data_IF_240179415700
#
_entry.id   IF_240179415700
#
_cell.length_a   1.000
_cell.length_b   1.000
_cell.length_c   1.000
_cell.angle_alpha   90.00
_cell.angle_beta   90.00
_cell.angle_gamma   90.00
#
_symmetry.space_group_name_H-M   'P 1'
#
loop_
_entity.id
_entity.type
_entity.pdbx_description
1 polymer ?
#
# COMPACT_ATOMS: atom_id res chain seq x y z
N UNK A 1 -12.29 -6.04 3.96
CA UNK A 1 -11.50 -7.04 4.50
C UNK A 1 -10.28 -6.45 5.02
N UNK A 2 -9.60 -6.29 5.84
CA UNK A 2 -8.29 -5.91 6.24
C UNK A 2 -7.20 -6.69 5.65
N UNK A 3 -5.85 -5.47 5.29
CA UNK A 3 -4.97 -5.99 4.22
C UNK A 3 -3.43 -5.31 5.26
N UNK A 4 -2.88 -6.00 4.96
CA UNK A 4 -1.58 -5.65 5.33
C UNK A 4 -0.33 -5.54 4.23
N UNK A 5 0.32 -4.63 3.82
CA UNK A 5 1.01 -4.28 3.31
C UNK A 5 2.69 -3.95 3.36
N UNK A 6 3.54 -4.82 2.84
CA UNK A 6 4.77 -4.37 2.93
C UNK A 6 5.25 -3.65 2.08
N UNK A 7 5.98 -2.56 1.85
CA UNK A 7 6.23 -1.63 0.83
C UNK A 7 7.81 -1.86 0.72
N UNK A 8 8.39 -2.17 -0.21
CA UNK A 8 10.22 -1.83 -0.36
C UNK A 8 10.52 -0.99 -1.68
N UNK A 9 11.40 0.00 -1.10
CA UNK A 9 11.58 0.56 -2.57
C UNK A 9 13.19 1.12 -2.10
N UNK A 10 14.12 1.39 -3.47
CA UNK A 10 15.25 1.87 -3.54
C UNK A 10 15.09 3.31 -3.91
N UNK A 11 13.96 4.45 -3.79
CA UNK A 11 14.46 5.49 -3.55
C UNK A 11 14.20 5.71 -1.88
N UNK A 12 14.19 6.96 -1.73
CA UNK A 12 13.85 7.16 0.08
C UNK A 12 12.44 7.03 0.28
N UNK A 13 12.32 7.12 1.62
CA UNK A 13 10.85 6.76 2.12
C UNK A 13 9.91 8.14 2.06
N UNK A 14 10.83 9.54 1.68
CA UNK A 14 10.01 10.60 1.35
C UNK A 14 9.98 10.68 0.23
N UNK A 15 10.50 10.30 -1.54
CA UNK A 15 9.97 9.82 -1.96
C UNK A 15 9.04 8.81 -2.30
N UNK A 16 8.94 8.22 -1.80
CA UNK A 16 8.05 6.67 -1.86
C UNK A 16 6.34 7.78 -0.87
N UNK A 17 6.49 7.96 0.15
CA UNK A 17 5.17 8.59 1.05
C UNK A 17 4.92 10.21 0.24
N UNK A 18 5.65 10.68 -0.87
CA UNK A 18 5.40 11.92 -1.44
C UNK A 18 4.06 10.95 -2.50
N UNK A 19 4.59 9.83 -3.37
CA UNK A 19 4.02 9.29 -4.48
C UNK A 19 3.07 8.45 -3.19
N UNK A 20 2.62 7.76 -2.55
CA UNK A 20 1.74 7.44 -1.96
C UNK A 20 0.79 8.36 -1.43
N UNK A 21 1.04 10.06 -0.93
CA UNK A 21 0.24 10.44 -0.75
C UNK A 21 -0.39 11.15 -1.80
N UNK A 22 0.06 11.43 -2.69
CA UNK A 22 -0.39 11.90 -4.35
C UNK A 22 -1.23 11.08 -4.87
N UNK A 23 -1.09 9.83 -4.73
CA UNK A 23 -2.34 9.23 -4.76
C UNK A 23 -3.65 8.59 -4.19
N UNK A 24 -3.95 9.81 -3.20
CA UNK A 24 -4.91 9.61 -2.15
C UNK A 24 -6.44 9.25 -2.79
N UNK A 25 -6.69 9.97 -3.90
CA UNK A 25 -7.99 9.84 -4.61
C UNK A 25 -8.42 8.61 -5.64
N UNK A 26 -7.17 8.32 -6.08
CA UNK A 26 -6.95 6.41 -6.54
C UNK A 26 -7.49 6.17 -5.15
N UNK A 27 -6.86 5.74 -3.98
CA UNK A 27 -6.86 4.79 -2.99
C UNK A 27 -8.12 5.45 -2.33
N UNK A 28 -8.35 5.74 -2.60
CA UNK A 28 -10.26 5.79 -1.70
C UNK A 28 -10.97 5.54 -2.56
N UNK A 29 -11.15 5.25 -3.84
CA UNK A 29 -11.95 4.35 -4.30
C UNK A 29 -11.67 2.81 -4.06
N UNK A 30 -10.92 2.10 -3.29
CA UNK A 30 -10.71 0.66 -2.68
C UNK A 30 -10.10 0.76 -1.71
N UNK A 31 -9.84 1.36 -0.94
CA UNK A 31 -9.29 1.53 0.76
C UNK A 31 -10.19 2.60 0.98
N UNK A 32 -9.89 2.33 2.89
CA UNK A 32 -10.25 3.06 4.14
C UNK A 32 -9.25 3.00 4.77
N UNK A 33 -9.33 4.35 5.71
CA UNK A 33 -8.87 3.47 6.90
C UNK A 33 -7.57 2.72 7.22
N UNK A 34 -6.37 3.66 6.03
CA UNK A 34 -4.52 3.31 6.08
C UNK A 34 -4.28 3.91 6.86
N UNK A 35 -3.54 3.36 7.73
CA UNK A 35 -2.23 3.62 8.28
C UNK A 35 -0.89 3.20 7.98
N UNK A 36 0.19 4.53 8.04
CA UNK A 36 1.40 4.20 6.94
C UNK A 36 2.67 3.88 8.04
N UNK A 37 3.08 3.14 8.25
CA UNK A 37 4.62 3.27 9.69
C UNK A 37 5.26 3.16 8.64
N UNK A 38 6.35 3.99 8.79
CA UNK A 38 7.94 3.29 8.56
C UNK A 38 9.17 3.12 9.33
N UNK A 39 9.40 1.69 8.65
CA UNK A 39 9.90 0.86 8.91
C UNK A 39 11.85 1.19 9.27
N UNK A 40 12.04 2.08 7.60
CA UNK A 40 13.37 2.77 7.87
C UNK A 40 13.19 3.25 6.04
N UNK A 41 14.44 3.80 6.10
CA UNK A 41 14.24 5.01 4.65
C UNK A 41 13.73 3.93 3.71
N UNK A 42 13.91 2.70 3.45
CA UNK A 42 13.80 1.55 1.87
C UNK A 42 12.17 0.80 2.21
N UNK A 43 11.79 1.50 3.73
CA UNK A 43 10.71 0.19 3.50
C UNK A 43 9.74 0.56 4.52
N UNK A 44 8.33 0.75 4.35
CA UNK A 44 7.16 0.99 5.16
C UNK A 44 6.13 -0.16 5.16
N UNK A 45 5.19 0.01 6.37
CA UNK A 45 4.04 -0.62 6.39
C UNK A 45 3.13 -0.43 6.27
N UNK A 46 1.71 -1.02 5.54
CA UNK A 46 0.38 -0.28 5.45
C UNK A 46 -0.76 -0.88 5.91
N UNK A 47 -0.94 -0.32 6.88
CA UNK A 47 -2.51 -1.22 7.18
C UNK A 47 -3.91 -0.34 6.65
N UNK A 48 -4.78 -1.54 5.86
CA UNK A 48 -5.93 -0.98 5.30
C UNK A 48 -6.63 -1.67 5.11
N UNK A 49 -8.31 -0.90 5.12
CA UNK A 49 -9.28 -1.85 5.02
C UNK A 49 -10.00 -1.66 3.70
N UNK A 50 -10.12 -2.53 2.69
CA UNK A 50 -10.38 -2.96 1.34
C UNK A 50 -11.92 -2.94 1.49
N UNK A 51 -12.32 -1.43 0.65
CA UNK A 51 -13.77 -1.48 0.61
C UNK A 51 -14.20 -2.11 -0.68
N UNK A 52 -13.05 -2.32 -1.99
CA UNK A 52 -13.89 -3.18 -3.29
C UNK A 52 -12.45 -3.74 -3.99
N UNK A 53 -12.27 -5.02 -3.53
CA UNK A 53 -11.38 -5.82 -4.02
C UNK A 53 -10.70 -5.89 -5.70
N UNK A 54 -11.88 -6.17 -6.08
CA UNK A 54 -11.61 -6.10 -7.53
C UNK A 54 -11.43 -4.48 -8.42
N UNK A 55 -11.80 -3.53 -7.63
CA UNK A 55 -11.35 -2.29 -8.31
C UNK A 55 -9.41 -1.71 -7.62
N UNK A 56 -9.61 -2.53 -6.77
CA UNK A 56 -8.00 -2.47 -5.96
C UNK A 56 -7.48 -3.03 -7.20
N UNK A 57 -7.40 -4.43 -7.10
CA UNK A 57 -6.65 -5.47 -8.33
C UNK A 57 -6.39 -4.36 -9.62
N UNK A 58 -7.76 -4.13 -10.78
CA UNK A 58 -7.89 -2.86 -11.52
C UNK A 58 -7.16 -1.64 -11.45
N UNK A 59 -6.81 -0.82 -10.39
CA UNK A 59 -6.10 0.49 -10.30
C UNK A 59 -5.19 -0.18 -10.17
N UNK A 60 -4.17 -0.81 -8.86
CA UNK A 60 -3.35 -1.49 -8.68
C UNK A 60 -2.14 -2.55 -10.05
N UNK A 61 -3.31 -2.92 -10.95
CA UNK A 61 -2.46 -3.71 -11.85
C UNK A 61 -2.28 -2.13 -13.21
N UNK A 62 -2.73 -1.24 -12.79
CA UNK A 62 -2.64 -0.03 -13.92
C UNK A 62 -1.21 0.79 -13.43
N UNK A 63 -1.68 1.22 -12.05
CA UNK A 63 -1.18 2.40 -11.61
C UNK A 63 1.02 1.69 -11.37
N UNK A 64 0.76 0.27 -10.01
CA UNK A 64 2.08 0.04 -10.02
C UNK A 64 3.24 -0.41 -11.40
N UNK A 65 2.93 -0.51 -12.31
CA UNK A 65 3.86 -0.59 -13.28
C UNK A 65 4.59 0.60 -13.61
N UNK A 66 3.85 1.97 -13.23
CA UNK A 66 4.24 3.21 -13.86
C UNK A 66 5.16 3.32 -12.59
N UNK A 67 4.52 3.38 -11.39
CA UNK A 67 5.69 3.50 -10.49
C UNK A 67 6.58 3.03 -10.17
N UNK A 68 6.33 1.28 -10.16
CA UNK A 68 7.86 0.95 -9.59
C UNK A 68 9.17 0.53 -10.14
N UNK A 69 9.23 1.15 -11.38
CA UNK A 69 10.82 1.45 -12.32
C UNK A 69 11.34 2.42 -11.52
N UNK A 70 10.30 3.80 -11.57
CA UNK A 70 10.65 4.87 -10.78
C UNK A 70 11.55 4.86 -9.08
N UNK A 71 10.29 3.92 -8.25
CA UNK A 71 10.70 4.08 -7.21
C UNK A 71 11.54 2.78 -7.01
N UNK A 72 11.85 1.81 -7.54
CA UNK A 72 12.74 0.48 -7.11
C UNK A 72 11.29 -0.21 -6.13
N UNK A 73 9.93 -0.17 -6.85
CA UNK A 73 8.95 -0.49 -5.57
C UNK A 73 8.98 -2.07 -5.75
N UNK A 74 8.70 -2.89 -4.45
CA UNK A 74 7.86 -4.26 -4.60
C UNK A 74 6.76 -4.59 -3.32
N UNK A 75 5.93 -4.58 -3.38
CA UNK A 75 4.83 -5.00 -2.41
C UNK A 75 4.64 -6.18 -1.70
N UNK A 76 4.88 -6.46 -0.74
CA UNK A 76 3.64 -7.88 -0.28
C UNK A 76 2.67 -7.36 0.36
N UNK A 77 1.75 -8.18 -0.09
CA UNK A 77 0.18 -8.17 0.46
C UNK A 77 -0.03 -9.60 1.31
N UNK A 78 -0.70 -9.18 2.18
CA UNK A 78 -1.06 -10.13 3.72
C UNK A 78 -2.62 -9.71 4.03
N UNK A 79 -3.47 -10.50 4.06
CA UNK A 79 -4.74 -10.38 4.73
C UNK A 79 -4.63 -10.82 6.12
N UNK A 80 -5.33 -9.68 6.86
CA UNK A 80 -5.22 -10.45 8.55
C UNK A 80 -6.23 -10.95 8.80
N UNK A 81 -6.59 -11.81 9.76
CA UNK A 81 -7.54 -12.34 10.44
C UNK A 81 -7.50 -12.28 11.78
N UNK A 82 -8.17 -11.17 12.47
CA UNK A 82 -8.42 -11.19 13.99
C UNK A 82 -8.18 -12.53 14.62
N UNK A 83 -7.54 -12.47 15.55
CA UNK A 83 -7.08 -14.21 16.97
C UNK A 83 -8.28 -13.58 17.72
N UNK A 84 -9.41 -14.98 17.42
CA UNK A 84 -10.08 -14.96 18.84
C UNK A 84 -9.45 -15.82 19.93
N UNK A 85 -9.47 -15.22 20.62
CA UNK A 85 -8.66 -15.69 22.11
C UNK A 85 -9.86 -15.49 23.03
N UNK A 86 -10.25 -17.03 23.40
CA UNK A 86 -10.95 -16.94 24.21
C UNK A 86 -10.56 -17.94 25.25
#
# INVERSE_FOLDING_TARGET
>A
MEVFFVAKFTCSYNEWKSVYDGDLELRKQFMKDDIVGKVDENTAMIKATITDPEKMEKIMSERIPEIAPKLGLEHEMYTLTKIDNN
#
